data_IF_715822305461
#
_entry.id   IF_715822305461
#
_cell.length_a   1.000
_cell.length_b   1.000
_cell.length_c   1.000
_cell.angle_alpha   90.00
_cell.angle_beta   90.00
_cell.angle_gamma   90.00
#
_symmetry.space_group_name_H-M   'P 1'
#
loop_
_entity.id
_entity.type
_entity.pdbx_description
1 polymer ?
#
# COMPACT_ATOMS: atom_id res chain seq x y z
N UNK A 1 -8.81 36.53 -8.83
CA UNK A 1 -9.04 36.11 -7.38
C UNK A 1 -8.04 35.71 -6.22
N UNK A 2 -7.67 37.24 -5.45
CA UNK A 2 -6.63 36.95 -4.84
C UNK A 2 -6.71 36.46 -3.54
N UNK A 3 -6.66 35.17 -3.18
CA UNK A 3 -6.51 34.41 -1.76
C UNK A 3 -5.23 34.80 -1.17
N UNK A 4 -5.72 35.57 -0.12
CA UNK A 4 -4.38 35.78 0.40
C UNK A 4 -4.05 34.34 1.19
N UNK A 5 -3.09 34.33 1.58
CA UNK A 5 -2.30 32.95 2.66
C UNK A 5 -2.90 33.36 3.78
N UNK A 6 -3.31 32.41 4.20
CA UNK A 6 -4.02 32.53 5.76
C UNK A 6 -2.33 32.57 6.81
N UNK A 7 -2.77 33.00 7.66
CA UNK A 7 -1.89 33.16 9.02
C UNK A 7 -1.19 31.36 9.45
N UNK A 8 -1.96 30.91 9.49
CA UNK A 8 -2.02 29.02 9.60
C UNK A 8 -1.34 28.27 8.80
N UNK A 9 -1.09 28.91 6.97
CA UNK A 9 -0.80 28.17 6.00
C UNK A 9 1.11 29.14 6.04
N UNK A 10 1.11 30.63 6.83
CA UNK A 10 2.38 31.20 6.93
C UNK A 10 2.94 30.64 8.37
N UNK A 11 2.50 29.99 9.36
CA UNK A 11 3.23 29.21 10.38
C UNK A 11 3.37 27.74 10.09
N UNK A 12 2.80 27.49 9.13
CA UNK A 12 3.09 25.92 8.35
C UNK A 12 4.34 26.14 7.90
N UNK A 13 4.35 26.63 6.73
CA UNK A 13 5.55 26.76 6.16
C UNK A 13 6.87 27.31 6.66
N UNK A 14 6.95 28.42 7.45
CA UNK A 14 7.94 28.30 8.65
C UNK A 14 7.96 26.98 9.47
N UNK A 15 7.36 26.40 9.79
CA UNK A 15 7.69 25.84 10.68
C UNK A 15 8.79 24.23 9.73
N UNK A 16 8.12 23.83 8.27
CA UNK A 16 8.67 23.32 7.48
C UNK A 16 10.08 23.99 7.31
N UNK A 17 10.30 25.07 6.68
CA UNK A 17 11.34 25.74 6.73
C UNK A 17 12.59 25.40 7.82
N UNK A 18 11.84 25.93 9.15
CA UNK A 18 12.52 25.79 10.08
C UNK A 18 13.02 24.01 10.64
N UNK A 19 12.14 23.06 9.93
CA UNK A 19 12.76 21.48 10.13
C UNK A 19 13.07 21.24 9.32
N UNK A 20 13.48 21.76 7.55
CA UNK A 20 14.42 21.82 6.89
C UNK A 20 15.63 22.14 7.23
N UNK A 21 15.78 22.78 7.36
CA UNK A 21 17.28 23.96 8.09
C UNK A 21 17.66 22.81 9.88
N UNK A 22 16.71 22.07 10.17
CA UNK A 22 17.57 21.37 11.39
C UNK A 22 18.06 19.97 10.68
N UNK A 23 17.35 19.75 9.62
CA UNK A 23 18.58 18.34 8.94
C UNK A 23 19.23 18.59 8.50
N UNK A 24 19.40 19.81 7.47
CA UNK A 24 21.01 20.02 7.29
C UNK A 24 21.86 20.92 7.92
N UNK A 25 21.50 21.15 9.31
CA UNK A 25 22.66 21.72 10.27
C UNK A 25 22.71 20.42 11.38
N UNK A 26 21.91 19.78 11.37
CA UNK A 26 22.15 18.94 12.96
C UNK A 26 23.49 17.78 12.18
N UNK A 27 24.13 17.35 13.08
CA UNK A 27 24.96 15.88 12.83
C UNK A 27 24.18 14.72 12.53
N UNK A 28 24.73 14.07 12.21
CA UNK A 28 23.97 12.55 11.75
C UNK A 28 23.43 11.92 13.19
N UNK A 29 22.43 11.42 13.46
CA UNK A 29 22.13 10.97 14.40
C UNK A 29 20.73 11.13 15.11
N UNK A 30 19.82 10.93 16.35
CA UNK A 30 18.67 10.91 16.46
C UNK A 30 18.33 12.28 16.62
N UNK A 31 18.88 13.22 16.81
CA UNK A 31 18.41 14.84 16.42
C UNK A 31 18.11 14.92 15.45
N UNK A 32 18.90 14.61 13.96
CA UNK A 32 18.56 14.71 12.72
C UNK A 32 17.74 13.67 12.34
N UNK A 33 17.19 12.55 12.30
CA UNK A 33 16.05 11.98 12.36
C UNK A 33 15.07 12.08 12.36
N UNK A 34 14.65 12.86 13.81
CA UNK A 34 13.42 13.50 14.22
C UNK A 34 12.96 14.54 13.06
N UNK A 35 13.52 15.51 13.00
CA UNK A 35 13.46 16.57 11.62
C UNK A 35 13.83 15.58 10.63
N UNK A 36 13.72 14.90 10.43
CA UNK A 36 14.17 14.47 8.67
C UNK A 36 12.69 13.42 8.41
N UNK A 37 12.01 12.67 9.81
CA UNK A 37 10.96 11.83 9.95
C UNK A 37 9.93 13.09 9.85
N UNK A 38 9.52 14.63 10.09
CA UNK A 38 8.56 15.17 10.58
C UNK A 38 8.93 16.17 9.22
N UNK A 39 10.07 16.34 8.28
CA UNK A 39 9.97 16.53 6.82
C UNK A 39 9.44 16.02 5.86
N UNK A 40 9.73 14.53 6.07
CA UNK A 40 9.27 13.26 5.25
C UNK A 40 7.79 12.45 5.35
N UNK A 41 7.28 12.61 6.51
CA UNK A 41 6.07 12.07 6.75
C UNK A 41 4.95 13.15 7.21
N UNK A 42 5.42 13.87 8.53
CA UNK A 42 3.96 14.70 9.15
C UNK A 42 3.58 16.03 8.52
N UNK A 43 4.54 16.85 7.98
CA UNK A 43 4.53 18.04 7.33
C UNK A 43 3.74 18.14 5.89
N UNK A 44 4.39 17.63 5.08
CA UNK A 44 3.62 16.79 4.07
C UNK A 44 2.24 16.57 4.33
N UNK A 45 2.19 15.73 4.94
CA UNK A 45 0.75 14.62 5.20
C UNK A 45 -0.13 15.95 6.11
N UNK A 46 0.58 17.02 6.87
CA UNK A 46 -0.26 18.24 7.39
C UNK A 46 -1.23 19.27 6.30
N UNK A 47 0.14 19.56 5.54
CA UNK A 47 -0.01 20.32 4.58
C UNK A 47 -1.06 19.59 3.60
N UNK A 48 -1.30 18.65 2.86
CA UNK A 48 -2.11 17.74 2.22
C UNK A 48 -3.94 17.62 3.05
N UNK A 49 -3.91 17.31 4.27
CA UNK A 49 -5.09 17.27 5.47
C UNK A 49 -5.87 18.65 5.17
N UNK A 50 -5.19 19.83 5.53
CA UNK A 50 -5.47 21.08 5.28
C UNK A 50 -6.47 21.42 3.76
N UNK A 51 -5.86 20.86 2.62
CA UNK A 51 -6.45 21.02 1.75
C UNK A 51 -7.30 20.18 1.38
N UNK A 52 -7.61 18.68 1.80
CA UNK A 52 -8.95 17.41 1.57
C UNK A 52 -9.89 18.63 2.27
N UNK A 53 -11.09 18.20 1.86
CA UNK A 53 -12.29 18.74 2.15
C UNK A 53 -12.76 17.04 3.03
N UNK A 54 -13.49 17.23 4.35
CA UNK A 54 -14.08 16.37 5.12
C UNK A 54 -13.99 16.21 6.88
N UNK A 55 -14.20 15.28 6.88
CA UNK A 55 -13.31 15.32 8.55
C UNK A 55 -12.04 15.26 8.83
N UNK A 56 -11.43 16.28 9.88
CA UNK A 56 -10.27 15.99 10.62
C UNK A 56 -8.88 14.92 10.48
N UNK A 57 -10.00 13.82 10.55
CA UNK A 57 -8.93 12.51 11.20
C UNK A 57 -9.11 12.16 9.60
N UNK A 58 -10.22 11.73 8.78
CA UNK A 58 -10.41 11.30 7.10
C UNK A 58 -9.02 12.50 6.35
N UNK A 59 -8.81 13.63 6.62
CA UNK A 59 -8.28 14.85 5.49
C UNK A 59 -6.89 13.84 6.12
N UNK A 60 -6.79 13.93 6.88
CA UNK A 60 -4.85 13.51 7.63
C UNK A 60 -4.87 11.94 7.44
N UNK A 61 -5.69 10.69 7.52
CA UNK A 61 -5.35 9.68 7.33
C UNK A 61 -4.81 9.60 5.25
N UNK A 62 -5.94 10.13 4.75
CA UNK A 62 -5.90 10.46 3.25
C UNK A 62 -4.47 11.24 2.51
N UNK A 63 -3.84 11.77 3.69
CA UNK A 63 -2.84 12.63 3.48
C UNK A 63 -1.57 12.02 4.01
N UNK A 64 -1.57 11.61 5.13
CA UNK A 64 -0.49 10.31 5.18
C UNK A 64 -0.27 9.61 4.03
N UNK A 65 -1.36 8.71 4.14
CA UNK A 65 -1.50 7.67 2.70
C UNK A 65 -1.01 8.28 1.19
N UNK A 66 -1.11 9.20 1.20
CA UNK A 66 -0.69 10.20 -0.36
C UNK A 66 0.57 10.18 0.12
N UNK A 67 1.51 10.84 1.23
CA UNK A 67 2.65 11.62 1.34
C UNK A 67 3.79 9.55 1.40
N UNK A 68 3.27 8.97 1.95
CA UNK A 68 3.93 7.30 2.01
C UNK A 68 3.97 6.61 0.46
N UNK A 69 3.27 6.90 -0.37
CA UNK A 69 3.00 7.01 -1.67
C UNK A 69 4.13 7.38 -2.63
N UNK A 70 3.65 9.00 -2.51
CA UNK A 70 4.72 10.06 -2.99
C UNK A 70 6.14 9.83 -2.70
N UNK A 71 6.40 9.85 -1.73
CA UNK A 71 7.65 9.62 -1.16
C UNK A 71 8.31 8.32 -1.51
N UNK A 72 8.00 7.05 -1.17
CA UNK A 72 8.23 5.92 -2.31
C UNK A 72 8.43 5.85 -3.56
N UNK A 73 7.56 6.37 -4.50
CA UNK A 73 7.54 6.76 -5.89
C UNK A 73 8.77 7.58 -6.04
N UNK A 74 9.46 8.60 -5.10
CA UNK A 74 10.25 10.12 -5.07
C UNK A 74 11.62 8.95 -5.18
N UNK A 75 11.57 8.35 -4.06
CA UNK A 75 12.76 7.76 -4.07
C UNK A 75 13.16 6.46 -5.08
N UNK A 76 12.02 6.08 -5.25
CA UNK A 76 11.83 5.34 -6.92
C UNK A 76 12.42 5.74 -8.08
N UNK A 77 12.21 7.05 -8.02
CA UNK A 77 12.66 8.09 -9.74
C UNK A 77 14.29 7.96 -9.54
N UNK A 78 14.49 8.59 -8.08
CA UNK A 78 16.00 9.18 -7.69
C UNK A 78 16.86 8.14 -7.29
N UNK A 79 16.37 6.63 -7.64
CA UNK A 79 17.41 5.23 -7.54
C UNK A 79 17.83 5.03 -8.59
N UNK A 80 16.95 5.21 -9.82
CA UNK A 80 17.39 5.11 -11.49
C UNK A 80 18.30 6.17 -11.70
N UNK A 81 18.63 7.13 -10.86
CA UNK A 81 19.92 7.99 -11.49
C UNK A 81 21.40 7.52 -11.43
N UNK A 82 22.12 7.28 -11.91
CA UNK A 82 23.67 7.31 -11.69
C UNK A 82 24.18 7.83 -11.04
N UNK A 83 25.29 7.64 -10.37
CA UNK A 83 25.85 8.12 -9.10
C UNK A 83 25.22 7.99 -7.65
N UNK A 84 25.92 9.04 -6.61
CA UNK A 84 25.48 9.54 -5.12
C UNK A 84 24.32 10.53 -5.87
N UNK A 85 23.12 10.42 -5.32
CA UNK A 85 22.37 10.80 -5.31
C UNK A 85 22.25 12.73 -4.43
N UNK A 86 22.71 13.46 -4.59
CA UNK A 86 22.67 15.01 -3.61
C UNK A 86 21.30 15.11 -3.40
N UNK A 87 21.57 15.23 -1.44
CA UNK A 87 20.27 15.35 -0.67
C UNK A 87 19.30 16.57 -1.55
N UNK A 88 19.67 17.49 -1.58
CA UNK A 88 18.89 18.43 -2.31
C UNK A 88 17.88 18.37 -3.47
N UNK A 89 18.46 17.10 -4.54
CA UNK A 89 17.52 16.85 -5.45
C UNK A 89 16.66 15.64 -4.96
N UNK A 90 16.91 14.89 -3.98
CA UNK A 90 15.73 14.13 -3.01
C UNK A 90 15.01 15.19 -2.97
N UNK A 91 15.05 17.28 -2.25
CA UNK A 91 14.38 17.76 -1.54
C UNK A 91 13.21 18.18 -2.51
N UNK A 92 14.14 18.50 -3.76
CA UNK A 92 13.39 19.23 -5.05
C UNK A 92 12.37 18.44 -5.68
N UNK A 93 12.26 17.30 -5.85
CA UNK A 93 11.33 16.30 -6.22
C UNK A 93 10.32 15.60 -5.47
N UNK A 94 10.31 15.57 -3.83
CA UNK A 94 9.43 15.61 -3.12
C UNK A 94 8.47 16.52 -3.37
N UNK A 95 8.67 17.47 -3.58
CA UNK A 95 8.26 18.93 -3.24
C UNK A 95 7.80 18.61 -5.09
N UNK A 96 8.24 18.06 -6.05
CA UNK A 96 7.52 18.47 -7.70
C UNK A 96 6.44 17.01 -7.46
N UNK A 97 7.07 15.67 -6.76
CA UNK A 97 6.17 14.55 -7.02
C UNK A 97 4.41 14.92 -5.67
N UNK A 98 4.43 15.85 -5.38
CA UNK A 98 3.36 16.49 -4.64
C UNK A 98 2.46 17.27 -5.33
N UNK A 99 2.92 17.35 -7.10
CA UNK A 99 2.16 18.06 -8.24
C UNK A 99 1.74 16.91 -9.23
N UNK A 100 2.38 15.97 -9.34
CA UNK A 100 2.49 15.58 -10.68
C UNK A 100 1.14 14.19 -10.63
N UNK A 101 0.97 13.05 -9.25
CA UNK A 101 0.25 12.45 -9.87
C UNK A 101 -0.76 12.55 -10.09
N UNK A 102 -1.49 13.73 -9.68
CA UNK A 102 -3.16 13.64 -10.56
C UNK A 102 -3.45 13.65 -11.48
N UNK A 103 -2.52 13.90 -12.71
CA UNK A 103 -2.27 13.30 -14.21
C UNK A 103 -2.28 12.15 -14.44
N UNK A 104 -1.12 11.54 -13.87
CA UNK A 104 -0.80 10.05 -14.16
C UNK A 104 -2.16 8.85 -14.04
N UNK A 105 -2.49 9.11 -12.65
CA UNK A 105 -3.69 7.86 -12.31
C UNK A 105 -4.96 8.47 -12.81
N UNK A 106 -4.99 9.22 -13.79
CA UNK A 106 -6.35 8.78 -14.46
C UNK A 106 -6.33 7.99 -15.87
N UNK A 107 -4.98 7.50 -15.98
CA UNK A 107 -4.86 7.19 -17.41
C UNK A 107 -4.46 5.45 -17.62
N UNK A 108 -4.35 4.36 -16.27
CA UNK A 108 -3.64 3.00 -16.64
C UNK A 108 -4.58 1.77 -15.69
N UNK A 109 -5.26 2.21 -14.60
CA UNK A 109 -5.59 1.39 -13.28
C UNK A 109 -6.31 -0.03 -13.94
N UNK A 110 -6.52 0.13 -14.92
CA UNK A 110 -7.55 -1.39 -15.55
C UNK A 110 -7.09 -2.35 -16.42
N UNK A 111 -6.00 -2.49 -17.07
CA UNK A 111 -5.32 -3.21 -17.62
C UNK A 111 -4.14 -4.36 -17.65
N UNK A 112 -3.96 -4.09 -16.29
CA UNK A 112 -1.89 -4.46 -16.50
C UNK A 112 -2.36 -5.53 -15.33
N UNK A 113 -3.24 -6.01 -14.32
CA UNK A 113 -3.31 -6.47 -13.09
C UNK A 113 -3.89 -8.48 -13.64
N UNK A 114 -4.28 -8.35 -15.25
CA UNK A 114 -4.80 -9.66 -16.08
C UNK A 114 -3.13 -10.16 -16.96
N UNK A 115 -2.20 -8.78 -17.12
CA UNK A 115 -1.18 -9.03 -18.48
C UNK A 115 -0.14 -9.45 -17.96
N UNK A 116 0.18 -10.33 -18.41
CA UNK A 116 1.64 -11.11 -17.85
C UNK A 116 1.71 -11.95 -16.75
N UNK A 117 1.00 -12.41 -16.47
CA UNK A 117 1.18 -13.87 -15.55
C UNK A 117 1.47 -14.90 -15.49
N UNK A 118 1.82 -15.06 -17.03
CA UNK A 118 2.84 -16.44 -16.96
C UNK A 118 4.02 -16.58 -17.94
N UNK A 119 4.35 -15.08 -17.77
CA UNK A 119 5.81 -14.96 -18.71
C UNK A 119 7.39 -14.93 -17.54
N UNK A 120 6.98 -15.28 -16.23
CA UNK A 120 7.90 -15.00 -15.21
C UNK A 120 8.06 -16.40 -14.29
N UNK A 121 9.29 -17.16 -14.66
CA UNK A 121 9.47 -18.11 -13.75
C UNK A 121 9.08 -18.30 -11.95
N UNK A 122 9.00 -18.82 -11.77
CA UNK A 122 8.43 -18.84 -9.90
C UNK A 122 9.51 -18.00 -9.41
N UNK A 123 9.40 -17.01 -9.08
CA UNK A 123 9.72 -16.20 -8.12
C UNK A 123 10.16 -16.18 -6.90
N UNK A 124 11.56 -16.83 -6.53
CA UNK A 124 12.18 -16.83 -4.88
C UNK A 124 11.24 -17.48 -4.42
N UNK A 125 10.53 -16.80 -3.40
CA UNK A 125 9.70 -17.80 -2.02
C UNK A 125 8.36 -18.61 -2.87
N UNK A 126 8.03 -17.96 -3.90
CA UNK A 126 7.31 -18.78 -5.36
C UNK A 126 7.65 -20.31 -4.71
N UNK A 127 8.74 -20.15 -5.08
CA UNK A 127 9.32 -22.04 -5.31
C UNK A 127 9.15 -22.72 -4.25
N UNK A 128 9.46 -21.70 -2.94
CA UNK A 128 9.53 -22.47 -1.45
C UNK A 128 8.44 -22.90 -1.40
N UNK A 129 7.22 -21.95 -1.99
CA UNK A 129 5.80 -22.41 -1.56
C UNK A 129 5.28 -23.83 -2.39
N UNK A 130 5.95 -23.60 -3.81
CA UNK A 130 5.11 -25.02 -4.23
C UNK A 130 6.36 -25.76 -3.92
N UNK A 131 7.57 -25.87 -3.27
CA UNK A 131 8.29 -27.16 -3.19
C UNK A 131 7.19 -27.78 -1.92
N UNK A 132 6.84 -27.33 -0.85
CA UNK A 132 5.91 -27.44 0.57
C UNK A 132 4.80 -27.88 -0.32
N UNK A 133 4.03 -27.76 -1.31
CA UNK A 133 3.19 -27.89 -1.14
C UNK A 133 3.04 -29.65 -2.07
N UNK A 134 4.07 -29.24 -3.11
CA UNK A 134 4.92 -30.57 -3.83
C UNK A 134 4.39 -32.10 -2.49
N UNK A 135 5.56 -31.70 -1.13
CA UNK A 135 5.62 -32.32 -0.37
C UNK A 135 4.00 -32.40 0.59
N UNK A 136 3.13 -32.05 0.78
CA UNK A 136 2.04 -32.19 1.09
C UNK A 136 1.45 -32.85 0.21
N UNK A 137 1.63 -32.79 -1.30
CA UNK A 137 0.47 -33.90 -2.10
C UNK A 137 1.40 -35.01 -1.96
N UNK A 138 2.61 -35.33 -1.64
CA UNK A 138 3.50 -36.65 -1.91
C UNK A 138 3.19 -37.14 -0.55
N UNK A 139 2.23 -36.62 0.83
CA UNK A 139 2.08 -37.06 1.92
C UNK A 139 3.07 -36.60 3.18
N UNK A 140 3.67 -35.49 3.23
CA UNK A 140 3.83 -34.80 4.46
C UNK A 140 3.87 -33.70 4.72
N UNK A 141 2.25 -34.11 5.54
CA UNK A 141 1.87 -32.63 5.88
C UNK A 141 2.43 -31.77 7.39
N UNK A 142 3.49 -32.30 7.45
CA UNK A 142 4.31 -31.89 8.37
C UNK A 142 4.79 -30.03 8.27
N UNK A 143 5.06 -29.79 6.73
CA UNK A 143 5.23 -28.84 6.43
C UNK A 143 4.21 -27.47 6.55
N UNK A 144 2.87 -28.18 6.77
CA UNK A 144 1.75 -27.15 7.05
C UNK A 144 1.92 -26.35 8.78
N UNK A 145 2.55 -27.06 9.40
CA UNK A 145 3.29 -26.55 10.54
C UNK A 145 4.51 -25.79 10.95
N UNK A 146 5.27 -26.31 10.42
CA UNK A 146 6.94 -25.95 10.16
C UNK A 146 6.69 -24.38 9.26
N UNK A 147 5.51 -24.50 8.51
CA UNK A 147 5.80 -23.26 7.80
C UNK A 147 5.40 -21.88 8.83
N UNK A 148 6.49 -20.98 8.78
CA UNK A 148 5.89 -19.60 9.88
C UNK A 148 5.10 -19.24 9.55
N UNK A 149 4.14 -18.93 8.33
CA UNK A 149 3.02 -18.15 7.58
C UNK A 149 1.67 -19.37 7.78
N UNK A 150 0.50 -18.19 7.18
CA UNK A 150 -0.79 -19.01 7.77
C UNK A 150 -0.84 -20.22 6.40
N UNK A 151 -1.46 -21.26 6.66
CA UNK A 151 -1.15 -22.49 6.05
C UNK A 151 -2.04 -22.43 4.75
N UNK A 152 -3.03 -21.16 4.67
CA UNK A 152 -3.34 -20.83 2.97
C UNK A 152 -2.39 -20.76 2.21
N UNK A 153 -1.42 -20.36 2.25
CA UNK A 153 0.20 -19.80 1.63
C UNK A 153 0.43 -21.03 0.42
N UNK A 154 0.65 -21.96 1.20
CA UNK A 154 0.32 -23.32 0.90
C UNK A 154 -0.45 -24.11 0.26
N UNK A 155 -1.77 -24.12 1.03
CA UNK A 155 -3.32 -25.00 1.00
C UNK A 155 -3.83 -24.32 -0.29
N UNK A 156 -3.84 -22.99 -1.22
CA UNK A 156 -4.18 -22.50 -2.23
C UNK A 156 -3.24 -23.37 -3.18
N UNK A 157 -2.21 -23.03 -3.32
CA UNK A 157 -1.54 -24.02 -4.60
C UNK A 157 -1.54 -25.66 -4.10
N UNK A 158 -1.87 -26.28 -3.21
CA UNK A 158 -1.97 -27.44 -2.93
C UNK A 158 -3.74 -28.25 -3.81
N UNK A 159 -4.55 -27.30 -3.14
CA UNK A 159 -5.39 -27.67 -3.65
C UNK A 159 -5.40 -26.97 -5.18
N UNK A 160 -5.41 -26.10 -5.61
CA UNK A 160 -5.48 -26.05 -6.87
C UNK A 160 -4.49 -26.93 -8.09
N UNK A 161 -3.29 -27.30 -7.51
CA UNK A 161 -2.55 -28.59 -8.56
C UNK A 161 -2.97 -30.17 -7.65
N UNK A 162 -3.50 -29.92 -6.85
CA UNK A 162 -4.40 -31.44 -6.75
C UNK A 162 -5.84 -31.60 -7.63
N UNK A 163 -6.20 -30.33 -8.08
CA UNK A 163 -7.44 -30.17 -8.99
C UNK A 163 -7.28 -29.89 -10.72
N UNK A 164 -5.76 -29.63 -10.89
CA UNK A 164 -5.73 -29.21 -12.50
C UNK A 164 -4.48 -30.53 -12.49
N UNK A 165 -3.73 -30.89 -11.75
CA UNK A 165 -2.76 -32.01 -12.22
C UNK A 165 -1.85 -30.80 -12.93
N UNK A 166 -1.64 -29.84 -13.00
CA UNK A 166 -0.95 -29.22 -13.33
C UNK A 166 -0.25 -27.85 -12.54
N UNK A 167 1.02 -27.94 -12.73
CA UNK A 167 1.86 -26.77 -12.32
C UNK A 167 2.03 -25.41 -13.44
N UNK A 168 1.14 -24.89 -13.73
CA UNK A 168 1.12 -23.43 -14.59
C UNK A 168 1.08 -22.11 -13.54
N UNK A 169 2.37 -21.20 -13.90
CA UNK A 169 2.39 -20.07 -12.84
C UNK A 169 0.46 -19.53 -12.85
N UNK A 170 0.12 -19.68 -14.33
CA UNK A 170 -1.25 -18.66 -14.31
C UNK A 170 -2.40 -19.38 -13.12
N UNK A 171 -2.23 -20.65 -13.45
CA UNK A 171 -3.19 -21.52 -12.59
C UNK A 171 -2.82 -21.23 -10.79
N UNK A 172 -1.54 -21.40 -10.17
CA UNK A 172 -1.29 -21.18 -8.78
C UNK A 172 -1.08 -19.74 -8.75
N UNK A 173 -1.25 -18.90 -9.63
CA UNK A 173 -1.44 -17.37 -8.92
C UNK A 173 -2.75 -16.92 -8.84
N UNK A 174 -3.50 -17.20 -9.70
CA UNK A 174 -4.82 -16.97 -9.59
C UNK A 174 -5.25 -17.13 -8.37
N UNK A 175 -5.42 -17.94 -7.74
CA UNK A 175 -6.13 -17.53 -6.12
C UNK A 175 -5.43 -16.00 -5.39
N UNK A 176 -4.31 -16.07 -5.51
CA UNK A 176 -3.72 -14.74 -4.92
C UNK A 176 -4.00 -13.26 -5.71
N UNK A 177 -4.24 -13.53 -6.97
CA UNK A 177 -4.74 -12.33 -7.71
C UNK A 177 -6.17 -11.83 -7.51
N UNK A 178 -6.94 -13.28 -7.21
CA UNK A 178 -7.97 -12.81 -7.12
C UNK A 178 -8.42 -12.56 -5.50
N UNK A 179 -7.83 -12.48 -4.66
CA UNK A 179 -7.66 -12.29 -3.11
C UNK A 179 -7.19 -10.71 -3.38
N UNK A 180 -6.27 -10.17 -4.46
CA UNK A 180 -5.59 -8.81 -4.46
C UNK A 180 -6.94 -8.05 -5.01
N UNK A 181 -7.39 -8.61 -5.91
CA UNK A 181 -8.77 -8.06 -6.62
C UNK A 181 -10.07 -7.71 -5.57
N UNK A 182 -9.90 -9.06 -4.86
CA UNK A 182 -11.27 -8.21 -3.57
C UNK A 182 -10.86 -7.58 -2.49
N UNK A 183 -9.70 -7.68 -1.97
CA UNK A 183 -9.02 -6.87 -1.03
C UNK A 183 -9.00 -5.61 -1.47
N UNK A 184 -9.11 -4.75 -2.76
CA UNK A 184 -9.69 -3.82 -3.11
C UNK A 184 -10.82 -3.28 -2.38
N UNK A 185 -11.71 -4.01 -3.03
CA UNK A 185 -13.83 -4.37 -3.08
C UNK A 185 -13.29 -4.47 -1.31
N UNK A 186 -12.89 -5.15 -0.57
CA UNK A 186 -13.27 -4.91 1.08
C UNK A 186 -12.54 -3.59 1.62
N UNK A 187 -11.60 -3.25 1.19
CA UNK A 187 -10.95 -1.80 1.79
C UNK A 187 -11.74 -0.77 1.06
N UNK A 188 -12.31 -0.96 -0.49
CA UNK A 188 -13.59 -0.07 -0.04
C UNK A 188 -14.77 0.11 0.74
N UNK A 189 -15.38 -1.23 0.45
CA UNK A 189 -16.25 -0.66 1.47
C UNK A 189 -16.25 -0.34 2.87
N UNK A 190 -14.97 -1.14 3.39
CA UNK A 190 -14.64 -0.56 5.01
C UNK A 190 -14.72 0.72 5.19
N UNK A 191 -13.59 1.34 4.49
CA UNK A 191 -13.20 2.60 4.35
C UNK A 191 -14.70 3.40 4.09
N UNK A 192 -15.49 3.21 2.98
CA UNK A 192 -17.02 3.93 2.98
C UNK A 192 -17.43 3.91 3.89
N UNK A 193 -17.70 2.32 4.94
CA UNK A 193 -18.04 2.36 6.15
C UNK A 193 -17.89 3.10 7.09
N UNK A 194 -16.24 3.43 7.46
CA UNK A 194 -16.19 4.19 8.90
C UNK A 194 -16.31 5.75 7.88
N UNK A 195 -15.92 6.07 6.93
CA UNK A 195 -15.78 7.64 6.69
C UNK A 195 -16.86 8.37 5.50
N UNK A 196 -16.77 8.26 3.77
CA UNK A 196 -17.92 8.32 2.99
C UNK A 196 -17.32 7.72 2.03
N UNK A 197 -18.42 7.34 1.01
CA UNK A 197 -17.89 7.12 -0.80
C UNK A 197 -16.84 7.50 -1.14
N UNK A 198 -16.46 8.53 -1.55
CA UNK A 198 -15.11 9.20 -1.88
C UNK A 198 -13.98 8.88 -1.10
N UNK A 199 -13.73 8.78 0.13
CA UNK A 199 -13.11 8.05 1.17
C UNK A 199 -12.41 6.68 0.83
N UNK A 200 -13.31 5.62 0.58
CA UNK A 200 -14.08 4.53 -0.20
C UNK A 200 -13.29 4.03 -1.46
N UNK A 201 -13.40 4.95 -2.34
CA UNK A 201 -13.19 5.54 -3.71
C UNK A 201 -11.18 5.11 -3.81
N UNK A 202 -11.09 6.20 -2.95
CA UNK A 202 -9.67 6.84 -2.97
C UNK A 202 -8.86 5.42 -2.50
N UNK A 203 -8.93 5.13 -1.15
CA UNK A 203 -8.13 4.12 -0.68
C UNK A 203 -8.19 2.76 -1.08
N UNK A 204 -9.48 2.35 -2.12
CA UNK A 204 -9.14 1.27 -2.97
C UNK A 204 -8.64 1.55 -4.43
N UNK A 205 -8.63 2.97 -4.95
CA UNK A 205 -7.60 2.97 -5.73
C UNK A 205 -5.86 3.01 -5.40
N UNK A 206 -6.15 3.76 -4.53
CA UNK A 206 -4.48 3.87 -4.03
C UNK A 206 -4.11 2.43 -3.52
N UNK A 207 -4.63 1.60 -2.72
CA UNK A 207 -4.47 0.26 -3.13
C UNK A 207 -4.25 -0.96 -4.19
N UNK A 208 -5.43 -0.18 -5.39
CA UNK A 208 -5.52 -0.80 -6.55
C UNK A 208 -3.81 -0.95 -7.50
N UNK A 209 -3.89 0.55 -7.17
CA UNK A 209 -2.12 1.26 -8.09
C UNK A 209 -0.85 0.77 -7.40
N UNK A 210 -1.40 1.20 -5.99
CA UNK A 210 0.03 0.82 -5.03
C UNK A 210 1.02 -0.50 -5.39
N UNK A 211 2.32 -0.33 -5.65
CA UNK A 211 3.20 -0.79 -5.93
C UNK A 211 2.90 -2.92 -5.21
N UNK A 212 2.68 -2.51 -3.94
CA UNK A 212 2.06 -3.87 -2.85
C UNK A 212 1.03 -4.45 -3.21
N UNK A 213 -0.10 -3.65 -3.44
CA UNK A 213 -0.87 -4.29 -4.04
C UNK A 213 -0.98 -5.07 -5.32
N UNK A 214 -0.53 -4.59 -6.27
CA UNK A 214 -0.04 -5.16 -7.64
C UNK A 214 0.79 -6.33 -7.39
N UNK A 215 1.84 -5.83 -6.67
CA UNK A 215 3.31 -7.12 -7.07
C UNK A 215 2.61 -8.62 -5.74
N UNK A 216 1.76 -8.37 -5.06
CA UNK A 216 1.58 -9.20 -3.81
C UNK A 216 0.63 -9.91 -4.73
N UNK A 217 -0.37 -9.69 -5.78
CA UNK A 217 -1.67 -10.08 -6.18
C UNK A 217 -1.16 -11.01 -7.42
N UNK A 218 0.27 -10.45 -8.39
CA UNK A 218 0.92 -11.94 -9.21
C UNK A 218 1.85 -12.78 -8.59
N UNK A 219 1.86 -12.77 -7.48
CA UNK A 219 2.87 -14.23 -7.05
C UNK A 219 2.50 -14.72 -6.19
N UNK A 220 2.56 -16.28 -5.76
CA UNK A 220 1.98 -17.17 -4.25
C UNK A 220 2.45 -16.21 -3.72
N UNK A 221 1.55 -15.51 -2.70
CA UNK A 221 2.58 -14.98 -1.32
C UNK A 221 1.43 -14.91 -0.66
N UNK A 222 1.10 -14.65 0.60
CA UNK A 222 0.19 -14.70 1.78
C UNK A 222 -0.44 -13.32 1.78
N UNK A 223 0.58 -12.53 1.45
CA UNK A 223 0.10 -11.04 1.98
C UNK A 223 -1.48 -10.49 1.81
N UNK A 224 -1.42 -10.95 0.37
CA UNK A 224 -2.57 -10.53 -0.15
C UNK A 224 -4.17 -11.00 0.72
N UNK A 225 -3.98 -12.21 1.61
CA UNK A 225 -5.11 -12.94 1.82
C UNK A 225 -5.09 -12.52 2.71
N UNK A 226 -3.87 -11.34 4.01
CA UNK A 226 -3.70 -11.25 5.24
C UNK A 226 -4.55 -9.92 4.88
N UNK A 227 -4.49 -8.99 3.97
CA UNK A 227 -5.08 -7.75 3.59
C UNK A 227 -6.66 -7.96 3.30
N UNK A 228 -6.54 -9.21 2.57
CA UNK A 228 -8.58 -9.10 2.53
C UNK A 228 -8.87 -9.63 3.77
N UNK A 229 -8.68 -10.80 4.49
CA UNK A 229 -9.37 -11.37 5.50
C UNK A 229 -9.57 -9.70 6.49
N UNK A 230 -8.25 -9.24 7.16
CA UNK A 230 -8.16 -8.37 7.95
C UNK A 230 -9.07 -6.91 7.84
N UNK A 231 -9.38 -7.31 6.14
CA UNK A 231 -10.26 -5.85 5.81
C UNK A 231 -11.91 -6.30 6.03
N UNK A 232 -11.60 -7.53 5.69
CA UNK A 232 -13.33 -7.89 6.07
C UNK A 232 -13.66 -8.51 7.31
N UNK A 233 -12.63 -8.67 8.20
CA UNK A 233 -12.85 -8.81 9.37
C UNK A 233 -13.38 -7.58 10.27
N UNK A 234 -12.70 -6.62 9.71
CA UNK A 234 -12.69 -5.44 10.33
C UNK A 234 -14.46 -4.83 9.57
N UNK A 235 -14.65 -5.03 8.62
CA UNK A 235 -16.14 -4.93 8.13
C UNK A 235 -17.12 -5.38 8.81
N UNK A 236 -16.97 -6.92 9.04
CA UNK A 236 -17.95 -7.55 9.81
C UNK A 236 -18.12 -6.99 11.17
N UNK A 237 -16.85 -6.79 11.83
CA UNK A 237 -17.18 -6.61 12.93
C UNK A 237 -17.57 -4.67 12.94
N UNK A 238 -17.47 -4.08 12.18
CA UNK A 238 -18.30 -2.88 11.62
C UNK A 238 -19.44 -2.54 11.58
N UNK A 239 -19.93 -3.64 11.11
CA UNK A 239 -21.14 -4.20 10.29
C UNK A 239 -21.92 -4.55 11.66
N UNK A 240 -21.33 -5.76 12.55
CA UNK A 240 -21.96 -5.71 14.04
C UNK A 240 -22.49 -5.12 14.47
N UNK A 241 -21.53 -4.03 15.02
CA UNK A 241 -21.29 -3.04 16.13
C UNK A 241 -22.62 -2.14 15.78
N UNK A 242 -22.85 -1.77 14.53
CA UNK A 242 -24.30 -1.10 13.93
C UNK A 242 -25.26 -1.51 13.98
N UNK A 243 -25.74 -2.90 13.70
CA UNK A 243 -26.70 -3.57 14.21
C UNK A 243 -27.11 -3.95 15.29
N UNK A 244 -26.25 -4.33 16.16
CA UNK A 244 -26.22 -4.53 17.58
C UNK A 244 -26.83 -2.77 18.25
N UNK A 245 -26.37 -1.59 17.67
CA UNK A 245 -26.34 -0.75 18.23
C UNK A 245 -28.05 0.05 17.94
N UNK A 246 -29.08 -0.82 16.93
CA UNK A 246 -30.36 -1.11 16.49
C UNK A 246 -31.00 -1.36 16.91
N UNK A 247 -31.13 -2.56 18.02
CA UNK A 247 -31.61 -3.27 18.73
C UNK A 247 -31.95 -2.74 19.97
N UNK A 248 -31.16 -1.85 20.49
CA UNK A 248 -31.59 -1.20 22.02
C UNK A 248 -32.12 -0.16 21.55
#
# INVERSE_FOLDING_TARGET
>A
MNRRISKRQIGLLTAIFATAVLVVVLPAGLARQIPAFLLLWIWPALTWALWLPGRSSERFVIAAGLVLLANGFWVLLVSFLPGSVPLWLIMIGILVGAVTPLVMSMLSAGQDRLHQMGYKELQGDEGVIMARAAAVLTGDETELFIHQKGPAEILLPVGTWAMTGLIEDFWIRLPFTWAGLLAVLAIYWLARSWFSHRVGLIAALLFAIGGFGIAFSRIVQYQNLVILWGALALLTATRYRRTSKSLD
#
